data_IF_371408597088
#
_entry.id   IF_371408597088
#
_cell.length_a   1.000
_cell.length_b   1.000
_cell.length_c   1.000
_cell.angle_alpha   90.00
_cell.angle_beta   90.00
_cell.angle_gamma   90.00
#
_symmetry.space_group_name_H-M   'P 1'
#
loop_
_entity.id
_entity.type
_entity.pdbx_description
1 polymer ?
#
# COMPACT_ATOMS: atom_id res chain seq x y z
N UNK A 1 4.38 -18.02 21.50
CA UNK A 1 5.24 -17.05 20.61
C UNK A 1 6.05 -18.16 19.57
N UNK A 2 5.74 -18.11 18.52
CA UNK A 2 6.54 -19.29 17.57
C UNK A 2 8.04 -18.01 16.80
N UNK A 3 8.94 -18.44 16.74
CA UNK A 3 9.92 -18.18 15.94
C UNK A 3 10.67 -19.11 15.09
N UNK A 4 11.00 -18.49 14.20
CA UNK A 4 11.94 -19.47 12.70
C UNK A 4 13.01 -18.72 12.19
N UNK A 5 14.25 -18.89 12.38
CA UNK A 5 15.38 -17.45 12.05
C UNK A 5 16.14 -17.45 12.94
N UNK A 6 17.32 -16.18 12.90
CA UNK A 6 18.36 -15.73 13.84
C UNK A 6 17.60 -14.21 13.78
N UNK A 7 17.39 -13.94 15.19
CA UNK A 7 17.19 -12.69 15.78
C UNK A 7 15.86 -12.47 15.62
N UNK A 8 14.61 -13.53 15.24
CA UNK A 8 13.33 -13.88 15.44
C UNK A 8 12.35 -13.66 16.93
N UNK A 9 11.96 -12.55 16.79
CA UNK A 9 11.29 -11.79 18.09
C UNK A 9 12.09 -12.17 19.97
N UNK A 10 13.46 -10.94 18.96
CA UNK A 10 14.68 -11.03 19.74
C UNK A 10 13.89 -10.44 21.27
N UNK A 11 13.96 -9.22 20.88
CA UNK A 11 13.50 -8.22 21.76
C UNK A 11 12.55 -8.80 23.04
N UNK A 12 11.76 -10.15 22.60
CA UNK A 12 10.19 -9.99 23.40
C UNK A 12 10.37 -10.68 24.78
N UNK A 13 9.28 -9.66 25.36
CA UNK A 13 9.46 -9.78 27.00
C UNK A 13 8.22 -10.59 27.62
N UNK A 14 7.15 -9.68 27.18
CA UNK A 14 5.55 -10.48 27.85
C UNK A 14 4.83 -10.09 26.13
N UNK A 15 4.88 -10.10 25.20
CA UNK A 15 4.19 -10.62 24.01
C UNK A 15 4.20 -11.79 23.78
N UNK A 16 3.05 -12.16 23.27
CA UNK A 16 2.46 -13.15 23.24
C UNK A 16 1.71 -13.67 21.94
N UNK A 17 1.40 -14.64 21.38
CA UNK A 17 0.40 -15.09 20.03
C UNK A 17 1.15 -14.75 19.15
N UNK A 18 2.56 -14.16 18.67
CA UNK A 18 3.46 -13.88 18.01
C UNK A 18 3.93 -14.69 17.01
N UNK A 19 4.14 -14.85 15.45
CA UNK A 19 4.89 -15.73 14.72
C UNK A 19 5.50 -15.61 13.72
N UNK A 20 6.86 -14.90 13.91
CA UNK A 20 7.91 -14.83 13.09
C UNK A 20 8.70 -15.67 12.30
N UNK A 21 9.04 -15.31 10.98
CA UNK A 21 10.22 -16.64 10.27
C UNK A 21 10.84 -15.96 9.37
N UNK A 22 12.16 -15.86 9.54
CA UNK A 22 12.87 -15.13 8.61
C UNK A 22 13.98 -14.38 9.43
N UNK A 23 14.86 -13.80 9.00
CA UNK A 23 16.06 -13.26 10.26
C UNK A 23 15.67 -11.79 10.27
N UNK A 24 15.68 -11.50 11.62
CA UNK A 24 15.30 -10.19 11.98
C UNK A 24 13.88 -10.16 12.37
N UNK A 25 12.82 -10.95 11.67
CA UNK A 25 11.75 -10.75 12.52
C UNK A 25 11.27 -10.44 13.19
N UNK A 26 9.83 -9.55 13.73
CA UNK A 26 9.47 -9.14 14.73
C UNK A 26 10.63 -8.94 15.31
N UNK A 27 11.76 -8.47 15.43
CA UNK A 27 13.43 -8.49 15.94
C UNK A 27 13.09 -7.18 17.14
N UNK A 28 12.31 -6.23 16.78
CA UNK A 28 12.31 -5.20 18.34
C UNK A 28 10.87 -5.58 19.07
N UNK A 29 10.12 -6.36 18.68
CA UNK A 29 8.63 -6.34 19.57
C UNK A 29 8.76 -6.63 20.98
N UNK A 30 8.12 -5.97 21.71
CA UNK A 30 8.79 -6.12 23.32
C UNK A 30 7.45 -7.07 23.78
N UNK A 31 6.32 -6.15 23.62
CA UNK A 31 5.22 -6.26 24.14
C UNK A 31 4.18 -6.29 23.77
N UNK A 32 3.74 -6.26 22.11
CA UNK A 32 3.10 -6.33 20.77
C UNK A 32 2.81 -8.08 20.79
N UNK A 33 1.24 -8.30 20.35
CA UNK A 33 0.60 -9.39 20.25
C UNK A 33 -0.38 -9.86 19.69
N UNK A 34 -0.43 -11.17 19.02
CA UNK A 34 -0.93 -11.28 17.63
C UNK A 34 -0.68 -11.09 16.31
N UNK A 35 0.81 -10.35 16.22
CA UNK A 35 1.37 -10.46 14.91
C UNK A 35 1.81 -11.29 14.25
N UNK A 36 1.61 -11.08 13.17
CA UNK A 36 2.22 -11.93 12.10
C UNK A 36 3.52 -11.26 11.45
N UNK A 37 5.17 -11.82 11.26
CA UNK A 37 6.22 -11.77 10.33
C UNK A 37 6.46 -12.93 9.73
N UNK A 38 6.15 -12.59 8.36
CA UNK A 38 7.47 -13.99 7.66
C UNK A 38 7.91 -13.21 6.13
N UNK A 39 9.09 -13.00 6.17
CA UNK A 39 10.59 -12.80 5.74
C UNK A 39 11.30 -11.74 6.39
N UNK A 40 12.36 -11.55 5.54
CA UNK A 40 13.72 -10.89 6.73
C UNK A 40 13.10 -9.86 6.78
N UNK A 41 13.50 -9.13 7.73
CA UNK A 41 13.20 -7.97 9.01
C UNK A 41 11.74 -7.79 8.78
N UNK A 42 10.61 -8.30 8.40
CA UNK A 42 9.41 -8.27 8.30
C UNK A 42 8.65 -7.73 9.86
N UNK A 43 8.00 -6.57 9.61
CA UNK A 43 7.96 -5.94 11.04
C UNK A 43 8.74 -5.51 11.98
N UNK A 44 10.35 -5.67 11.48
CA UNK A 44 11.54 -5.87 12.03
C UNK A 44 11.36 -4.58 13.30
N UNK A 45 10.52 -2.85 13.15
CA UNK A 45 10.50 -1.99 14.29
C UNK A 45 9.67 -2.20 15.06
N UNK A 46 8.64 -2.95 14.93
CA UNK A 46 7.50 -3.10 15.61
C UNK A 46 7.80 -3.51 17.07
N UNK A 47 7.17 -2.47 18.07
CA UNK A 47 7.76 -2.92 19.49
C UNK A 47 6.20 -3.11 20.35
N UNK A 48 5.40 -2.73 20.14
CA UNK A 48 4.00 -2.61 21.25
C UNK A 48 2.68 -2.94 20.26
N UNK A 49 2.51 -2.64 19.13
CA UNK A 49 1.80 -2.96 17.68
C UNK A 49 0.98 -4.12 18.06
N UNK A 50 -0.16 -4.36 17.49
CA UNK A 50 -0.69 -5.77 17.47
C UNK A 50 -1.89 -5.90 16.34
N UNK A 51 -1.99 -7.21 16.46
CA UNK A 51 -3.05 -7.77 14.90
C UNK A 51 -2.31 -6.87 13.76
N UNK A 52 -0.92 -7.06 13.56
CA UNK A 52 -0.17 -7.08 12.51
C UNK A 52 -0.22 -8.16 11.40
N UNK A 53 0.27 -8.12 9.90
CA UNK A 53 0.01 -9.19 9.65
C UNK A 53 1.14 -8.65 8.10
N UNK A 54 2.82 -9.14 8.34
CA UNK A 54 3.51 -8.26 7.40
C UNK A 54 4.41 -9.88 6.69
N UNK A 55 4.03 -10.05 5.40
CA UNK A 55 4.71 -11.11 4.35
C UNK A 55 5.17 -10.48 3.50
N UNK A 56 6.33 -10.93 3.44
CA UNK A 56 7.72 -10.53 2.58
C UNK A 56 8.69 -9.77 2.81
N UNK A 57 10.25 -9.38 2.47
CA UNK A 57 11.37 -8.93 2.75
C UNK A 57 10.79 -7.64 3.09
N UNK A 58 11.32 -7.55 4.53
CA UNK A 58 11.33 -5.93 4.21
C UNK A 58 9.71 -5.17 4.63
N UNK A 59 8.71 -6.37 4.36
CA UNK A 59 7.16 -5.86 4.65
C UNK A 59 7.43 -5.14 6.03
N UNK A 60 6.51 -4.05 5.91
CA UNK A 60 6.23 -2.99 7.11
C UNK A 60 7.50 -3.30 8.43
N UNK A 61 8.48 -3.16 7.74
CA UNK A 61 9.76 -2.84 8.46
C UNK A 61 10.04 -1.72 9.02
N UNK A 62 9.26 -0.32 8.64
CA UNK A 62 9.37 0.85 9.70
C UNK A 62 8.55 1.15 10.78
N UNK A 63 7.00 0.09 10.65
CA UNK A 63 6.27 0.08 11.78
C UNK A 63 6.92 -0.09 12.94
N UNK A 64 6.06 0.97 13.93
CA UNK A 64 6.62 0.60 15.50
C UNK A 64 5.45 0.44 16.11
N UNK A 65 4.65 1.24 16.43
CA UNK A 65 2.89 1.20 17.36
C UNK A 65 1.80 0.91 16.23
N UNK A 66 1.63 1.06 15.42
CA UNK A 66 0.43 0.72 14.43
C UNK A 66 0.05 -0.79 14.39
N UNK A 67 -1.22 -0.52 14.59
CA UNK A 67 -2.16 -1.94 15.12
C UNK A 67 -3.13 -2.20 13.49
N UNK A 68 -3.53 -3.45 13.56
CA UNK A 68 -4.62 -4.12 12.77
C UNK A 68 -3.93 -3.78 11.02
N UNK A 69 -2.89 -3.33 10.94
CA UNK A 69 -2.13 -3.33 9.38
C UNK A 69 -1.85 -4.57 8.57
N UNK A 70 -1.74 -4.74 7.52
CA UNK A 70 -1.44 -5.93 6.76
C UNK A 70 -0.82 -5.06 5.63
N UNK A 71 0.12 -6.04 5.22
CA UNK A 71 1.67 -5.46 4.30
C UNK A 71 1.88 -6.83 4.02
N UNK A 72 1.92 -6.96 2.81
CA UNK A 72 1.73 -7.87 1.55
C UNK A 72 2.85 -7.54 0.25
N UNK A 73 4.13 -8.13 0.32
CA UNK A 73 5.32 -7.91 -0.47
C UNK A 73 6.55 -7.59 -0.47
N UNK A 74 7.41 -7.57 -1.06
CA UNK A 74 8.76 -6.74 -0.48
C UNK A 74 8.26 -5.55 -0.37
N UNK A 75 9.32 -4.45 0.52
CA UNK A 75 9.26 -3.55 1.28
C UNK A 75 7.47 -2.68 1.08
N UNK A 76 6.89 -3.49 0.88
CA UNK A 76 5.00 -2.97 1.31
C UNK A 76 5.20 -2.28 2.37
N UNK A 77 4.21 -0.78 2.63
CA UNK A 77 4.48 0.04 3.72
C UNK A 77 5.48 0.57 4.45
N UNK A 78 6.41 0.72 3.25
CA UNK A 78 8.01 1.76 3.35
C UNK A 78 7.79 2.60 2.63
N UNK A 79 8.95 3.80 2.25
CA UNK A 79 8.91 4.68 1.76
C UNK A 79 9.04 4.53 0.49
N UNK A 80 8.48 5.36 -0.79
CA UNK A 80 7.98 5.04 -1.78
C UNK A 80 7.14 3.64 -2.30
N UNK A 81 6.76 2.51 -1.40
CA UNK A 81 5.73 2.21 -1.60
C UNK A 81 4.19 3.02 -1.55
N UNK A 82 2.67 2.28 -2.57
CA UNK A 82 1.58 2.48 -2.04
C UNK A 82 1.08 2.71 -0.29
N UNK A 83 0.64 3.79 -0.56
CA UNK A 83 0.75 4.48 0.95
C UNK A 83 1.90 5.19 1.96
N UNK A 84 2.68 5.18 1.14
CA UNK A 84 3.90 5.76 1.81
C UNK A 84 4.39 4.88 2.96
N UNK A 85 5.79 5.86 3.92
CA UNK A 85 6.16 5.30 5.08
C UNK A 85 4.96 5.20 5.93
N UNK A 86 4.43 3.99 6.37
CA UNK A 86 3.73 3.78 7.72
C UNK A 86 4.38 3.64 9.21
N UNK A 87 4.38 4.50 10.32
CA UNK A 87 5.04 4.21 11.36
C UNK A 87 4.65 3.52 12.37
N UNK A 88 3.00 4.38 12.51
CA UNK A 88 2.37 4.28 13.54
C UNK A 88 0.94 4.37 13.45
N UNK A 89 0.49 4.30 12.01
CA UNK A 89 -0.58 4.23 11.15
C UNK A 89 -1.67 2.92 11.26
N UNK A 90 -2.67 3.13 11.99
CA UNK A 90 -3.07 1.82 11.70
C UNK A 90 -4.51 1.42 11.06
N UNK A 91 -5.02 0.42 10.89
CA UNK A 91 -5.93 -0.01 9.78
C UNK A 91 -5.59 0.25 8.44
N UNK A 92 -4.27 -0.20 8.03
CA UNK A 92 -4.18 -0.46 6.59
C UNK A 92 -3.56 -1.65 5.86
N UNK A 93 -4.04 -1.97 4.51
CA UNK A 93 -4.03 -2.52 3.61
C UNK A 93 -2.57 -1.96 2.59
N UNK A 94 -1.79 -2.64 2.60
CA UNK A 94 -0.44 -1.99 1.87
C UNK A 94 -0.10 -3.48 0.96
N UNK A 95 -0.09 -3.49 -0.20
CA UNK A 95 -0.03 -4.59 -1.40
C UNK A 95 1.60 -4.55 -2.47
N UNK A 96 2.61 -4.49 -2.05
CA UNK A 96 3.97 -4.71 -2.80
C UNK A 96 4.34 -3.42 -2.40
N UNK A 97 5.43 -3.39 -3.33
CA UNK A 97 6.28 -1.95 -3.30
C UNK A 97 6.15 -0.78 -4.30
N UNK A 98 6.83 0.26 -4.35
CA UNK A 98 6.85 0.98 -6.08
C UNK A 98 7.39 0.91 -7.25
N UNK A 99 7.48 -0.94 -7.25
CA UNK A 99 8.59 -1.60 -8.30
C UNK A 99 6.93 -2.52 -8.67
N UNK A 100 6.31 -2.89 -8.36
CA UNK A 100 4.47 -3.12 -8.69
C UNK A 100 4.37 -1.93 -9.94
N UNK A 101 3.61 -2.73 -11.01
CA UNK A 101 3.20 -2.04 -12.11
C UNK A 101 1.95 -2.49 -12.47
N UNK A 102 1.53 -3.79 -12.30
CA UNK A 102 0.15 -4.41 -12.52
C UNK A 102 -0.36 -4.91 -11.47
N UNK A 103 -1.57 -4.97 -11.24
CA UNK A 103 -2.40 -5.75 -10.17
C UNK A 103 -3.15 -6.67 -11.15
N UNK A 104 -2.91 -7.79 -11.09
CA UNK A 104 -4.12 -8.99 -11.77
C UNK A 104 -5.05 -9.11 -10.77
N UNK A 105 -6.37 -8.54 -11.06
CA UNK A 105 -7.24 -9.06 -10.25
C UNK A 105 -8.81 -9.02 -10.66
N UNK A 106 -9.34 -10.54 -10.76
CA UNK A 106 -10.21 -11.08 -11.63
C UNK A 106 -11.86 -10.64 -11.63
N UNK A 107 -11.70 -9.87 -10.17
CA UNK A 107 -13.44 -9.17 -9.99
C UNK A 107 -13.05 -7.94 -9.32
N UNK A 108 -13.87 -7.19 -9.38
CA UNK A 108 -13.96 -5.73 -8.96
C UNK A 108 -13.78 -6.14 -7.24
N UNK A 109 -12.69 -4.82 -6.49
CA UNK A 109 -13.11 -4.94 -5.66
C UNK A 109 -14.37 -4.29 -5.26
N UNK A 110 -15.01 -5.00 -4.36
CA UNK A 110 -16.10 -4.61 -3.28
C UNK A 110 -15.95 -3.29 -2.33
N UNK A 111 -16.00 -2.19 -2.45
CA UNK A 111 -16.19 -1.16 -1.62
C UNK A 111 -17.98 -0.95 -0.77
N UNK A 112 -17.24 -1.53 0.59
CA UNK A 112 -18.94 -1.38 1.40
C UNK A 112 -19.02 0.48 1.50
N UNK A 113 -20.09 0.64 0.54
CA UNK A 113 -20.93 2.48 0.91
C UNK A 113 -21.94 2.00 0.82
N UNK A 114 -22.80 2.52 1.97
CA UNK A 114 -23.94 2.26 2.67
C UNK A 114 -24.77 3.90 2.09
N UNK A 115 -25.65 4.32 1.98
CA UNK A 115 -26.63 5.67 2.34
C UNK A 115 -26.73 5.75 3.49
N UNK A 116 -26.79 4.94 4.39
CA UNK A 116 -26.42 5.14 6.09
C UNK A 116 -25.13 5.81 6.87
N UNK A 117 -24.24 5.33 5.93
CA UNK A 117 -22.53 5.70 6.30
C UNK A 117 -22.70 6.96 5.56
N UNK A 118 -23.31 7.93 4.81
CA UNK A 118 -23.13 9.10 4.30
C UNK A 118 -23.57 9.91 5.62
N UNK A 119 -23.01 11.07 5.57
CA UNK A 119 -23.69 12.49 6.09
C UNK A 119 -23.83 13.00 5.40
N UNK A 120 -24.69 14.08 5.98
CA UNK A 120 -24.99 15.75 5.28
C UNK A 120 -25.42 15.46 3.34
N UNK A 121 -26.22 14.57 3.60
CA UNK A 121 -26.43 14.39 2.28
C UNK A 121 -27.69 15.42 1.55
N UNK A 122 -27.31 16.64 0.83
CA UNK A 122 -28.49 17.15 0.58
C UNK A 122 -28.83 16.69 -1.06
N UNK A 123 -29.52 18.12 -1.75
CA UNK A 123 -30.37 17.26 -2.76
C UNK A 123 -29.26 18.47 -3.55
N UNK A 124 -29.07 17.82 -4.44
CA UNK A 124 -27.98 19.16 -5.59
C UNK A 124 -29.22 19.64 -6.32
N UNK A 125 -28.97 21.33 -5.76
CA UNK A 125 -29.89 21.94 -6.01
C UNK A 125 -29.70 22.29 -7.84
N UNK A 126 -28.85 21.81 -8.40
CA UNK A 126 -28.76 21.63 -9.76
C UNK A 126 -29.53 21.42 -11.13
N UNK A 127 -30.42 22.63 -11.57
CA UNK A 127 -31.64 22.51 -12.89
C UNK A 127 -31.15 21.59 -14.12
N UNK A 128 -31.89 22.03 -14.54
CA UNK A 128 -31.80 21.50 -16.46
C UNK A 128 -30.81 22.56 -16.82
N UNK A 129 -30.52 23.37 -16.36
CA UNK A 129 -28.71 24.72 -16.69
C UNK A 129 -27.71 24.11 -16.82
N UNK A 130 -28.06 23.24 -15.54
CA UNK A 130 -25.97 22.24 -15.56
C UNK A 130 -26.31 21.47 -15.98
N UNK A 131 -27.41 20.95 -16.53
CA UNK A 131 -26.92 19.15 -17.54
C UNK A 131 -26.57 19.94 -18.49
N UNK A 132 -27.34 20.78 -19.88
CA UNK A 132 -27.33 21.46 -20.34
C UNK A 132 -26.01 21.92 -20.74
N UNK A 133 -25.10 22.22 -19.93
CA UNK A 133 -24.15 22.67 -20.01
C UNK A 133 -22.60 21.51 -19.99
N UNK A 134 -23.22 20.41 -19.42
CA UNK A 134 -22.30 18.87 -19.33
C UNK A 134 -21.88 18.59 -20.86
N UNK A 135 -20.58 18.98 -21.27
CA UNK A 135 -19.66 18.51 -22.54
C UNK A 135 -19.19 17.36 -22.13
N UNK A 136 -20.43 16.33 -22.26
CA UNK A 136 -19.61 15.02 -22.35
C UNK A 136 -18.95 14.56 -23.33
N UNK A 137 -17.25 14.02 -22.67
CA UNK A 137 -16.33 13.68 -23.27
C UNK A 137 -15.84 12.67 -23.62
N UNK A 138 -15.20 11.61 -24.93
CA UNK A 138 -14.62 10.34 -24.44
C UNK A 138 -13.40 10.75 -24.70
N UNK A 139 -12.42 10.00 -24.03
CA UNK A 139 -10.81 9.59 -23.95
C UNK A 139 -9.99 8.20 -24.30
N UNK A 140 -9.18 8.38 -24.78
CA UNK A 140 -8.10 7.24 -24.89
C UNK A 140 -7.43 7.47 -24.03
N UNK A 141 -6.93 6.66 -23.50
CA UNK A 141 -5.71 6.52 -22.63
C UNK A 141 -4.27 6.56 -23.19
N UNK A 142 -3.70 7.35 -22.83
CA UNK A 142 -2.38 7.70 -23.55
C UNK A 142 -1.47 8.36 -21.98
N UNK A 143 -0.69 7.00 -21.41
CA UNK A 143 0.08 7.27 -20.68
C UNK A 143 1.31 7.80 -20.69
N UNK A 144 1.92 9.06 -20.18
CA UNK A 144 3.20 9.32 -20.39
C UNK A 144 4.27 8.38 -19.77
N UNK A 145 4.35 7.75 -19.23
CA UNK A 145 5.60 6.41 -18.99
C UNK A 145 5.29 6.13 -20.26
N UNK A 146 4.77 5.57 -20.75
CA UNK A 146 5.12 5.28 -22.05
C UNK A 146 6.07 5.66 -23.71
N UNK A 147 6.36 7.15 -23.04
CA UNK A 147 7.14 8.34 -23.76
C UNK A 147 8.39 7.51 -22.90
N UNK A 148 8.91 7.17 -22.24
CA UNK A 148 10.20 7.51 -21.71
C UNK A 148 10.25 5.47 -21.24
N UNK A 149 12.25 6.33 -21.54
CA UNK A 149 12.32 4.83 -21.34
C UNK A 149 12.78 4.46 -20.36
N UNK A 150 12.80 2.86 -19.78
CA UNK A 150 12.88 2.25 -18.60
C UNK A 150 13.84 2.81 -17.43
N UNK A 151 14.94 2.72 -18.38
CA UNK A 151 16.40 4.01 -17.67
C UNK A 151 16.43 4.85 -17.18
N UNK A 152 15.79 5.77 -17.84
CA UNK A 152 15.19 7.24 -17.12
C UNK A 152 13.86 7.49 -16.62
N UNK A 153 13.19 6.44 -16.51
CA UNK A 153 12.31 6.46 -15.22
C UNK A 153 13.22 6.29 -14.05
N UNK A 154 14.30 4.97 -14.18
CA UNK A 154 14.91 4.88 -13.24
C UNK A 154 15.93 5.33 -12.15
N UNK A 155 16.32 6.27 -13.28
CA UNK A 155 17.24 7.40 -12.64
C UNK A 155 16.73 8.93 -12.68
N UNK A 156 15.32 8.85 -12.53
CA UNK A 156 14.71 9.97 -12.27
C UNK A 156 15.19 11.24 -13.08
N UNK A 157 15.62 10.92 -14.28
CA UNK A 157 16.15 12.20 -15.02
C UNK A 157 15.10 13.06 -15.92
N UNK A 158 14.13 12.14 -16.18
CA UNK A 158 12.62 12.87 -16.97
C UNK A 158 11.65 12.97 -15.80
N UNK A 159 11.20 14.13 -16.20
CA UNK A 159 9.56 14.83 -15.30
C UNK A 159 8.65 14.16 -16.01
N UNK A 160 7.85 13.42 -15.59
CA UNK A 160 6.67 12.80 -16.51
C UNK A 160 5.55 14.30 -16.55
N UNK A 161 5.55 15.32 -16.06
CA UNK A 161 4.81 16.36 -16.43
C UNK A 161 5.57 16.42 -17.76
N UNK A 162 6.84 17.09 -18.20
CA UNK A 162 7.20 17.72 -19.20
C UNK A 162 7.12 16.50 -20.64
N UNK A 163 6.79 15.86 -20.55
CA UNK A 163 6.50 14.46 -21.31
C UNK A 163 5.38 14.90 -22.12
N UNK A 164 6.05 15.06 -24.19
CA UNK A 164 4.67 15.47 -24.41
C UNK A 164 3.91 13.95 -25.13
N UNK A 165 2.47 13.89 -25.11
CA UNK A 165 2.08 13.26 -26.01
C UNK A 165 1.74 13.79 -27.57
N UNK A 166 2.41 12.49 -27.94
CA UNK A 166 2.46 12.44 -29.53
C UNK A 166 0.58 11.49 -29.93
N UNK A 167 -0.02 10.95 -29.06
CA UNK A 167 -1.06 9.88 -29.54
C UNK A 167 -0.41 8.75 -30.19
N UNK A 168 1.11 8.28 -29.77
CA UNK A 168 1.05 6.91 -30.56
C UNK A 168 0.96 6.02 -29.60
N UNK A 169 0.46 5.67 -28.42
CA UNK A 169 0.12 5.04 -27.82
C UNK A 169 -0.88 5.15 -26.99
N UNK A 170 -1.96 5.35 -27.50
CA UNK A 170 -3.31 5.76 -27.65
C UNK A 170 -4.09 4.22 -27.09
N UNK A 171 -4.64 3.97 -26.34
CA UNK A 171 -5.32 2.87 -25.72
C UNK A 171 -7.12 2.48 -26.20
N UNK A 172 -7.12 1.99 -27.44
CA UNK A 172 -8.90 1.65 -27.77
C UNK A 172 -9.23 0.40 -27.06
N UNK A 173 -10.54 0.95 -26.68
CA UNK A 173 -11.79 0.54 -25.47
C UNK A 173 -12.23 -0.58 -26.54
#
# INVERSE_FOLDING_TARGET
NTAFGTNVLDACTSGNHNTGGGIGSLGKLTTGTFNTGWGRSAGQELTEGRFNTFVGNDAGSGVTTGEYNVFLGHESGIAGSPGGNVTTADDQLCLGSNEITNAHVQVDWTVASDKRDKTDVNPIKMGLDFVNKLEPVTYHWDKRVRYVSKEDLKDGSVDLNDVVHDGTHKEDW
#
